data_IF_052655505002
#
_entry.id   IF_052655505002
#
_cell.length_a   1.000
_cell.length_b   1.000
_cell.length_c   1.000
_cell.angle_alpha   90.00
_cell.angle_beta   90.00
_cell.angle_gamma   90.00
#
_symmetry.space_group_name_H-M   'P 1'
#
loop_
_entity.id
_entity.type
_entity.pdbx_description
1 polymer ?
#
# COMPACT_ATOMS: atom_id res chain seq x y z
N UNK A 1 -0.48 16.05 20.70
CA UNK A 1 0.45 15.50 19.39
C UNK A 1 -0.02 14.96 18.65
N UNK A 2 0.44 14.87 17.20
CA UNK A 2 0.11 14.02 16.33
C UNK A 2 1.20 12.28 16.34
N UNK A 3 1.07 11.19 16.58
CA UNK A 3 1.50 9.89 16.85
C UNK A 3 1.39 9.33 15.06
N UNK A 4 2.13 8.89 14.22
CA UNK A 4 1.96 8.14 13.31
C UNK A 4 2.47 7.04 13.27
N UNK A 5 1.66 5.40 13.28
CA UNK A 5 1.77 4.62 13.43
C UNK A 5 2.33 3.97 12.13
N UNK A 6 3.78 3.21 12.25
CA UNK A 6 3.74 2.38 11.21
C UNK A 6 3.45 0.89 11.21
N UNK A 7 3.44 0.20 10.03
CA UNK A 7 3.18 -0.95 9.81
C UNK A 7 4.04 -2.34 11.15
N UNK A 8 4.88 -1.75 11.24
CA UNK A 8 5.85 -3.06 12.14
C UNK A 8 5.50 -2.67 14.17
N UNK A 9 4.40 -1.38 14.02
CA UNK A 9 3.79 -1.03 15.10
C UNK A 9 2.61 -1.81 15.34
N UNK A 10 1.41 -1.89 14.09
CA UNK A 10 0.30 -2.11 13.60
C UNK A 10 0.24 -3.50 13.42
N UNK A 11 0.77 -4.34 12.93
CA UNK A 11 0.52 -5.70 12.62
C UNK A 11 0.91 -6.45 14.26
N UNK A 12 1.41 -6.15 14.57
CA UNK A 12 1.78 -6.73 16.85
C UNK A 12 0.77 -6.03 17.24
N UNK A 13 0.14 -4.92 17.22
CA UNK A 13 -1.14 -4.40 18.17
C UNK A 13 -2.24 -5.05 17.93
N UNK A 14 -2.35 -5.56 16.41
CA UNK A 14 -3.62 -6.62 16.38
C UNK A 14 -3.71 -7.61 17.31
N UNK A 15 -2.51 -8.14 17.01
CA UNK A 15 -2.33 -9.13 18.22
C UNK A 15 -1.78 -9.25 19.60
N UNK A 16 -2.38 -8.29 20.05
CA UNK A 16 -2.07 -7.70 20.96
C UNK A 16 -0.50 -7.41 21.51
N UNK A 17 0.01 -7.60 20.99
CA UNK A 17 1.61 -7.60 21.47
C UNK A 17 2.70 -6.80 20.58
N UNK A 18 3.76 -5.97 21.54
CA UNK A 18 4.01 -6.59 22.42
C UNK A 18 2.82 -5.19 23.80
N UNK A 19 2.39 -6.22 24.62
CA UNK A 19 1.58 -5.17 25.56
C UNK A 19 2.10 -3.72 25.80
N UNK A 20 3.29 -3.33 25.90
CA UNK A 20 3.70 -1.93 26.52
C UNK A 20 3.48 -1.07 25.39
N UNK A 21 3.14 -1.67 23.58
CA UNK A 21 2.25 -0.32 22.71
C UNK A 21 0.99 -0.02 23.35
N UNK A 22 0.26 -1.64 23.58
CA UNK A 22 -1.14 -0.67 23.99
C UNK A 22 -1.10 -0.13 24.93
N UNK A 23 -0.10 -0.32 26.27
CA UNK A 23 0.05 0.30 27.35
C UNK A 23 0.48 1.90 26.86
N UNK A 24 0.62 2.02 26.79
CA UNK A 24 1.42 3.60 25.73
C UNK A 24 0.11 4.41 25.02
N UNK A 25 -0.59 3.72 23.84
CA UNK A 25 -1.84 4.22 24.18
C UNK A 25 -2.74 4.63 24.79
N UNK A 26 -2.45 3.60 25.88
CA UNK A 26 -3.64 3.91 27.05
C UNK A 26 -3.29 5.02 27.72
N UNK A 27 -1.72 5.74 27.53
CA UNK A 27 -1.59 6.72 28.65
C UNK A 27 -1.32 7.98 27.73
N UNK A 28 -2.03 8.26 26.46
CA UNK A 28 -2.01 9.37 25.46
C UNK A 28 -2.82 10.67 25.98
N UNK A 29 -2.99 11.91 26.16
CA UNK A 29 -3.51 12.94 26.90
C UNK A 29 -4.68 12.66 25.46
N UNK A 30 -5.84 13.37 25.87
CA UNK A 30 -6.90 13.67 25.24
C UNK A 30 -6.55 14.54 23.70
N UNK A 31 -5.40 15.19 24.16
CA UNK A 31 -4.74 16.14 22.86
C UNK A 31 -4.28 15.57 22.32
N UNK A 32 -3.93 14.11 22.43
CA UNK A 32 -2.98 13.38 21.07
C UNK A 32 -4.03 12.88 20.50
N UNK A 33 -3.12 12.48 19.00
CA UNK A 33 -4.13 11.94 18.19
C UNK A 33 -3.06 10.76 17.64
N UNK A 34 -3.62 9.54 17.14
CA UNK A 34 -2.78 8.90 16.58
C UNK A 34 -3.64 8.67 15.19
N UNK A 35 -2.63 8.25 14.14
CA UNK A 35 -2.43 8.72 12.90
C UNK A 35 -1.93 7.46 11.73
N UNK A 36 -2.30 7.17 10.85
CA UNK A 36 -1.77 6.12 9.92
C UNK A 36 -1.23 6.80 8.81
N UNK A 37 -0.35 6.59 7.98
CA UNK A 37 -0.11 6.91 6.71
C UNK A 37 -0.74 6.24 6.06
N UNK A 38 -1.65 6.41 4.79
CA UNK A 38 -1.96 5.50 3.75
C UNK A 38 -0.89 4.66 3.10
N UNK A 39 0.28 4.74 3.48
CA UNK A 39 1.58 4.18 2.54
C UNK A 39 1.72 2.85 3.43
N UNK A 40 1.22 2.82 4.69
CA UNK A 40 1.42 2.15 6.10
C UNK A 40 -0.13 1.24 5.79
N UNK A 41 -1.43 1.82 5.36
CA UNK A 41 -2.60 1.03 5.09
C UNK A 41 -2.30 0.06 3.91
N UNK A 42 -1.64 1.09 2.75
CA UNK A 42 -1.56 -0.08 1.67
C UNK A 42 -0.62 -1.54 1.80
N UNK A 43 0.26 -1.46 2.90
CA UNK A 43 0.96 -2.09 3.46
C UNK A 43 0.92 -3.31 3.99
N UNK A 44 -0.34 -2.72 5.10
CA UNK A 44 -1.74 -3.85 5.73
C UNK A 44 -2.59 -4.50 4.38
N UNK A 45 -3.43 -3.86 3.97
CA UNK A 45 -3.89 -4.85 2.97
C UNK A 45 -2.84 -5.43 1.90
N UNK A 46 -1.60 -5.25 1.54
CA UNK A 46 -0.77 -6.25 0.79
C UNK A 46 0.09 -7.22 1.85
N UNK A 47 -0.40 -7.42 3.38
CA UNK A 47 0.02 -8.43 4.09
C UNK A 47 -1.53 -9.11 4.48
N UNK A 48 -2.79 -8.37 3.81
CA UNK A 48 -4.15 -9.53 4.12
C UNK A 48 -4.61 -10.03 2.79
N UNK A 49 -4.07 -9.80 1.88
CA UNK A 49 -3.73 -10.55 0.49
C UNK A 49 -3.50 -11.59 0.69
N UNK A 50 -2.44 -12.00 0.70
CA UNK A 50 -1.86 -13.36 1.81
C UNK A 50 -2.56 -14.29 2.59
N UNK A 51 -3.47 -13.89 3.15
CA UNK A 51 -4.43 -14.22 4.17
C UNK A 51 -5.13 -15.04 4.10
N UNK A 52 -5.49 -16.16 4.88
CA UNK A 52 -7.35 -16.78 4.38
C UNK A 52 -7.93 -16.01 5.27
N UNK A 53 -8.15 -14.96 6.02
CA UNK A 53 -9.16 -13.97 5.90
C UNK A 53 -9.28 -12.65 5.54
N UNK A 54 -8.83 -12.94 4.35
CA UNK A 54 -8.55 -11.80 2.66
C UNK A 54 -9.88 -10.94 3.11
N UNK A 55 -10.98 -11.25 2.77
CA UNK A 55 -12.13 -10.86 2.60
C UNK A 55 -12.86 -9.97 3.63
N UNK A 56 -12.61 -10.78 4.38
CA UNK A 56 -13.23 -9.86 5.91
C UNK A 56 -12.86 -8.99 6.18
N UNK A 57 -11.00 -8.88 6.00
CA UNK A 57 -10.29 -7.76 7.00
C UNK A 57 -9.96 -6.91 5.51
N UNK A 58 -10.27 -7.53 4.44
CA UNK A 58 -10.63 -6.10 3.48
C UNK A 58 -11.70 -5.29 3.08
N UNK A 59 -13.06 -5.69 3.81
CA UNK A 59 -14.05 -5.19 4.20
C UNK A 59 -14.24 -4.25 4.54
N UNK A 60 -13.66 -4.56 6.01
CA UNK A 60 -13.61 -3.82 6.95
C UNK A 60 -11.99 -2.55 7.00
N UNK A 61 -11.45 -2.62 6.20
CA UNK A 61 -10.36 -1.57 5.07
C UNK A 61 -10.81 -0.89 4.00
N UNK A 62 -11.93 0.38 4.06
CA UNK A 62 -12.10 1.30 3.30
C UNK A 62 -11.33 2.27 3.50
N UNK A 63 -10.38 2.24 2.57
CA UNK A 63 -9.20 3.33 2.16
C UNK A 63 -9.05 3.20 0.88
N UNK A 64 -8.49 4.62 0.57
CA UNK A 64 -8.04 5.07 -0.40
C UNK A 64 -7.61 3.92 -1.83
N UNK A 65 -8.27 4.85 -2.72
CA UNK A 65 -8.28 3.37 -4.40
C UNK A 65 -6.69 3.50 -4.75
N UNK A 66 -5.25 4.65 -4.09
CA UNK A 66 -4.28 4.35 -4.53
C UNK A 66 -4.20 3.03 -3.84
N UNK A 67 -4.38 2.81 -2.89
CA UNK A 67 -3.62 1.72 -1.74
C UNK A 67 -4.48 0.22 -2.10
N UNK A 68 -5.53 -0.43 -2.61
CA UNK A 68 -5.76 -1.34 -3.26
C UNK A 68 -5.26 -1.51 -3.99
N UNK A 69 -5.00 -0.50 -5.23
CA UNK A 69 -3.74 -1.02 -6.44
C UNK A 69 -2.69 -1.24 -6.27
N UNK A 70 -2.51 -0.73 -5.42
CA UNK A 70 -0.82 -1.29 -5.12
C UNK A 70 -0.71 -2.43 -4.34
N UNK A 71 -1.46 -2.62 -2.95
CA UNK A 71 -1.75 -4.01 -2.55
C UNK A 71 -1.63 -5.00 -3.51
N UNK A 72 -2.93 -5.38 -4.33
CA UNK A 72 -2.62 -5.86 -5.67
C UNK A 72 -1.79 -6.06 -6.90
N UNK A 73 -1.13 -4.85 -7.02
CA UNK A 73 0.44 -4.93 -8.16
C UNK A 73 1.26 -5.32 -7.48
N UNK A 74 1.96 -5.21 -5.92
CA UNK A 74 2.77 -5.23 -5.39
C UNK A 74 3.01 -7.21 -5.21
N UNK A 75 1.15 -7.58 -5.05
CA UNK A 75 1.59 -9.28 -4.67
C UNK A 75 1.12 -9.65 -5.97
N UNK A 76 0.77 -9.21 -6.74
CA UNK A 76 0.98 -9.69 -8.38
C UNK A 76 2.98 -9.86 -8.69
N UNK A 77 3.19 -9.11 -8.81
CA UNK A 77 4.44 -8.45 -8.89
C UNK A 77 5.09 -9.99 -8.14
N UNK A 78 5.32 -10.07 -6.60
CA UNK A 78 5.99 -10.98 -6.13
C UNK A 78 5.78 -12.11 -6.50
N UNK A 79 4.46 -13.10 -6.61
CA UNK A 79 4.31 -13.98 -6.83
C UNK A 79 4.98 -14.27 -8.56
N UNK A 80 5.11 -13.35 -9.22
CA UNK A 80 6.12 -13.71 -10.88
C UNK A 80 7.20 -13.62 -10.47
N UNK A 81 7.76 -12.67 -8.96
CA UNK A 81 9.30 -12.75 -9.12
C UNK A 81 10.15 -11.78 -9.66
N UNK A 82 8.89 -10.67 -10.69
CA UNK A 82 9.51 -9.69 -11.31
C UNK A 82 9.09 -7.95 -10.21
N UNK A 83 9.93 -8.04 -9.71
CA UNK A 83 10.09 -6.32 -8.80
C UNK A 83 10.45 -5.66 -9.92
N UNK A 84 9.08 -4.33 -9.33
CA UNK A 84 9.78 -2.64 -10.00
C UNK A 84 10.02 -2.16 -8.88
N UNK A 85 10.37 -1.01 -8.61
CA UNK A 85 10.92 0.04 -8.54
C UNK A 85 10.08 0.68 -7.18
N UNK A 86 10.17 0.95 -5.62
CA UNK A 86 8.70 0.94 -5.13
C UNK A 86 8.37 2.32 -4.92
N UNK A 87 8.87 3.43 -5.62
CA UNK A 87 8.48 4.53 -5.94
C UNK A 87 7.42 4.27 -7.28
N UNK A 88 8.35 3.64 -8.14
CA UNK A 88 7.89 3.11 -9.54
C UNK A 88 5.91 3.01 -9.07
N UNK A 89 6.02 1.68 -8.27
CA UNK A 89 4.92 0.70 -8.02
C UNK A 89 3.48 2.20 -7.61
N UNK A 90 3.94 3.17 -6.79
CA UNK A 90 3.32 3.68 -6.01
C UNK A 90 2.69 4.85 -7.38
N UNK A 91 3.48 5.50 -8.36
CA UNK A 91 3.08 5.75 -9.46
C UNK A 91 2.38 5.29 -10.26
N UNK A 92 2.45 3.96 -10.64
CA UNK A 92 1.54 3.31 -11.14
C UNK A 92 -0.14 2.94 -10.44
N UNK A 93 0.74 2.30 -8.96
CA UNK A 93 -1.09 2.31 -8.60
C UNK A 93 -1.61 3.79 -8.42
N UNK A 94 -1.33 5.18 -8.23
CA UNK A 94 -2.17 6.42 -8.68
C UNK A 94 -2.52 6.81 -10.02
N UNK A 95 -1.63 5.99 -10.85
CA UNK A 95 -2.15 6.12 -12.52
C UNK A 95 -3.54 5.36 -12.23
N UNK A 96 -3.34 4.21 -12.03
CA UNK A 96 -4.40 2.81 -11.73
C UNK A 96 -5.70 3.64 -11.23
N UNK A 97 -5.58 3.96 -9.83
CA UNK A 97 -6.75 4.89 -9.21
C UNK A 97 -7.26 5.93 -10.04
N UNK A 98 -6.44 6.25 -10.66
CA UNK A 98 -7.56 8.09 -10.85
C UNK A 98 -7.80 7.10 -12.83
N UNK A 99 -7.30 5.80 -13.35
CA UNK A 99 -7.88 5.38 -14.89
C UNK A 99 -7.19 6.44 -15.62
N UNK A 100 -5.44 6.89 -15.53
CA UNK A 100 -5.22 7.56 -16.39
C UNK A 100 -4.04 7.09 -16.95
N UNK A 101 -3.71 7.47 -18.20
CA UNK A 101 -2.61 6.88 -19.07
C UNK A 101 -0.97 7.07 -18.12
N UNK A 102 -0.14 6.60 -18.11
CA UNK A 102 0.71 6.73 -17.43
C UNK A 102 1.79 7.20 -18.79
N UNK A 103 2.40 8.32 -18.53
CA UNK A 103 3.63 8.38 -19.54
C UNK A 103 4.90 8.18 -18.93
N UNK A 104 5.86 7.51 -19.43
CA UNK A 104 6.95 6.89 -19.31
C UNK A 104 8.13 6.42 -20.30
N UNK A 105 9.20 6.68 -20.00
CA UNK A 105 10.30 6.08 -21.28
C UNK A 105 10.97 4.72 -20.48
N UNK A 106 10.33 4.67 -19.26
CA UNK A 106 11.18 3.17 -18.08
C UNK A 106 9.64 2.10 -18.70
N UNK A 107 9.48 1.94 -19.99
CA UNK A 107 8.35 1.16 -20.56
C UNK A 107 8.39 -0.16 -19.92
N UNK A 108 9.63 -1.14 -19.75
CA UNK A 108 9.90 -2.38 -19.33
C UNK A 108 9.37 -2.96 -18.20
N UNK A 109 9.78 -1.62 -17.14
CA UNK A 109 9.32 -1.53 -15.96
C UNK A 109 8.18 -1.78 -15.48
N UNK A 110 6.79 -0.61 -16.22
CA UNK A 110 5.72 -0.14 -15.85
C UNK A 110 5.12 -1.26 -17.21
N UNK A 111 5.63 -1.75 -18.02
CA UNK A 111 4.43 -2.93 -18.33
C UNK A 111 4.03 -4.29 -18.10
N UNK A 112 4.70 -4.45 -16.38
CA UNK A 112 4.54 -5.47 -15.75
C UNK A 112 3.47 -5.18 -14.89
N UNK A 113 3.14 -4.12 -15.35
CA UNK A 113 1.75 -3.76 -13.95
C UNK A 113 0.53 -3.96 -14.62
N UNK A 114 -0.26 -4.62 -14.25
CA UNK A 114 -1.93 -4.82 -14.79
C UNK A 114 -2.64 -3.63 -15.04
N UNK A 115 -3.33 -3.74 -15.87
CA UNK A 115 -4.20 -2.62 -16.26
C UNK A 115 -3.86 -1.51 -16.72
N UNK A 116 -2.14 -1.07 -16.46
CA UNK A 116 -1.69 -0.07 -16.55
C UNK A 116 -1.79 0.40 -18.16
N UNK A 117 -2.51 1.32 -18.77
CA UNK A 117 -2.00 1.98 -19.84
C UNK A 117 -1.02 2.81 -19.69
N UNK A 118 0.05 2.60 -20.37
CA UNK A 118 1.44 3.05 -20.57
C UNK A 118 1.58 3.94 -22.00
N UNK A 119 2.11 4.99 -22.38
CA UNK A 119 2.75 6.17 -23.66
C UNK A 119 4.37 6.15 -23.17
N UNK A 120 4.77 6.21 -24.70
CA UNK A 120 6.37 6.76 -24.58
C UNK A 120 6.17 7.40 -25.40
N UNK A 121 6.26 8.80 -25.14
CA UNK A 121 7.03 10.00 -25.53
C UNK A 121 7.91 10.10 -26.00
N UNK A 122 9.63 9.94 -25.41
CA UNK A 122 10.43 9.33 -25.72
C UNK A 122 10.72 8.35 -26.77
N UNK A 123 9.97 7.65 -27.52
CA UNK A 123 10.35 6.63 -28.16
C UNK A 123 10.94 7.21 -29.56
N UNK A 124 11.53 6.53 -30.11
CA UNK A 124 12.08 6.99 -31.95
C UNK A 124 10.67 6.80 -32.43
N UNK A 125 10.57 7.51 -33.81
CA UNK A 125 8.98 7.40 -34.54
C UNK A 125 9.38 6.47 -35.53
#
# INVERSE_FOLDING_TARGET
>A
MIYLLDTNILFPLIKNRPPQVAGRIDQLADVDSLAMSFITWAELLRGAEGSQRREATLQQLDGPAICRHYAAQASALKRQATPIGGNDLWIAAHALALGATLVSHNVREFARIEGLVLVDWAAPA
#
